data_IF_931334744121
#
_entry.id   IF_931334744121
#
_cell.length_a   1.000
_cell.length_b   1.000
_cell.length_c   1.000
_cell.angle_alpha   90.00
_cell.angle_beta   90.00
_cell.angle_gamma   90.00
#
_symmetry.space_group_name_H-M   'P 1'
#
loop_
_entity.id
_entity.type
_entity.pdbx_description
1 polymer ?
#
# COMPACT_ATOMS: atom_id res chain seq x y z
N UNK A 1 17.76 19.11 -2.54
CA UNK A 1 17.93 19.53 -4.04
C UNK A 1 18.91 21.06 -4.33
N UNK A 2 19.81 20.80 -4.81
CA UNK A 2 20.83 22.04 -5.03
C UNK A 2 20.37 22.46 -6.28
N UNK A 3 20.53 23.81 -6.50
CA UNK A 3 20.20 24.90 -7.34
C UNK A 3 18.98 25.65 -7.25
N UNK A 4 18.17 26.57 -8.58
CA UNK A 4 17.55 27.60 -8.21
C UNK A 4 16.04 26.54 -8.44
N UNK A 5 15.35 27.36 -8.03
CA UNK A 5 13.76 26.69 -8.04
C UNK A 5 13.42 26.85 -9.88
N UNK A 6 12.78 25.62 -10.30
CA UNK A 6 12.57 25.66 -11.28
C UNK A 6 10.88 25.85 -11.49
N UNK A 7 10.32 27.21 -11.94
CA UNK A 7 9.06 27.26 -12.32
C UNK A 7 8.34 26.81 -13.48
N UNK A 8 7.06 26.39 -13.42
CA UNK A 8 6.21 26.02 -14.08
C UNK A 8 5.06 27.01 -14.42
N UNK A 9 5.01 27.93 -15.18
CA UNK A 9 4.16 29.00 -15.25
C UNK A 9 2.93 28.98 -16.51
N UNK A 10 2.36 29.77 -16.68
CA UNK A 10 1.73 29.68 -18.12
C UNK A 10 2.78 30.74 -19.24
N UNK A 11 2.78 29.97 -20.16
CA UNK A 11 3.81 30.94 -21.00
C UNK A 11 3.07 30.49 -22.60
N UNK A 12 3.68 31.13 -23.73
CA UNK A 12 3.20 30.43 -25.11
C UNK A 12 3.57 29.10 -25.46
N UNK A 13 3.88 28.83 -24.95
CA UNK A 13 4.39 27.01 -25.36
C UNK A 13 3.41 26.15 -23.83
N UNK A 14 2.78 26.96 -22.69
CA UNK A 14 1.67 26.55 -22.44
C UNK A 14 0.15 27.10 -21.83
N UNK A 15 -0.52 27.18 -23.26
CA UNK A 15 -1.04 28.29 -23.00
C UNK A 15 -2.33 28.07 -22.16
N UNK A 16 -2.72 26.53 -22.57
CA UNK A 16 -4.09 26.25 -21.45
C UNK A 16 -3.57 25.29 -20.34
N UNK A 17 -2.52 26.04 -19.75
CA UNK A 17 -2.07 25.52 -18.36
C UNK A 17 -3.42 26.78 -17.20
N UNK A 18 -3.49 25.86 -16.64
CA UNK A 18 -4.79 26.50 -15.26
C UNK A 18 -3.89 27.45 -13.91
N UNK A 19 -4.63 27.85 -13.43
CA UNK A 19 -3.89 27.92 -12.40
C UNK A 19 -3.52 27.08 -11.25
N UNK A 20 -4.13 26.51 -11.09
CA UNK A 20 -3.87 25.47 -10.04
C UNK A 20 -3.03 24.59 -10.24
N UNK A 21 -2.70 24.52 -11.94
CA UNK A 21 -1.52 23.52 -12.66
C UNK A 21 -0.13 24.21 -12.21
N UNK A 22 -0.21 25.37 -11.77
CA UNK A 22 1.03 26.47 -12.06
C UNK A 22 1.82 25.99 -10.87
N UNK A 23 3.28 26.22 -10.59
CA UNK A 23 3.96 25.81 -9.21
C UNK A 23 5.55 27.19 -9.67
N UNK A 24 5.76 27.21 -8.50
CA UNK A 24 7.10 28.30 -8.95
C UNK A 24 8.71 27.07 -8.89
N UNK A 25 8.09 25.79 -8.17
CA UNK A 25 9.21 24.58 -8.59
C UNK A 25 8.48 23.55 -8.81
N UNK A 26 9.10 22.86 -10.02
CA UNK A 26 8.19 21.60 -10.50
C UNK A 26 9.59 20.62 -9.90
N UNK A 27 10.33 20.69 -9.10
CA UNK A 27 11.07 19.64 -8.41
C UNK A 27 10.25 19.05 -7.44
N UNK A 28 10.23 17.63 -7.83
CA UNK A 28 9.02 17.27 -6.88
C UNK A 28 9.66 16.73 -5.25
N UNK A 29 8.72 16.87 -4.46
CA UNK A 29 9.15 16.41 -3.56
C UNK A 29 8.65 17.05 -1.61
N UNK A 30 8.45 16.26 -0.86
CA UNK A 30 8.18 16.77 0.56
C UNK A 30 10.03 17.14 1.23
N UNK A 31 11.09 16.80 0.29
CA UNK A 31 12.19 16.55 0.54
C UNK A 31 12.46 15.19 1.93
N UNK A 32 13.84 15.88 2.59
CA UNK A 32 13.87 14.80 3.75
C UNK A 32 13.12 14.96 5.01
N UNK A 33 12.99 16.70 4.98
CA UNK A 33 12.43 17.11 6.07
C UNK A 33 10.81 16.95 6.11
N UNK A 34 10.52 16.83 5.41
CA UNK A 34 8.94 16.52 4.75
C UNK A 34 8.92 15.52 5.14
N UNK A 35 9.58 14.43 4.75
CA UNK A 35 9.69 12.99 5.04
C UNK A 35 9.48 12.31 6.44
N UNK A 36 10.37 13.30 6.98
CA UNK A 36 10.70 12.76 8.51
C UNK A 36 9.34 13.45 9.25
N UNK A 37 9.01 14.35 8.79
CA UNK A 37 7.55 14.89 9.03
C UNK A 37 6.25 14.09 9.02
N UNK A 38 6.27 13.41 7.93
CA UNK A 38 5.23 12.72 7.60
C UNK A 38 5.21 11.06 8.09
N UNK A 39 6.78 10.93 8.31
CA UNK A 39 7.03 9.13 9.63
C UNK A 39 6.60 9.87 10.96
N UNK A 40 7.11 11.24 11.56
CA UNK A 40 6.84 11.72 13.20
C UNK A 40 5.35 11.60 12.76
N UNK A 41 4.25 12.19 12.02
CA UNK A 41 2.97 12.15 12.04
C UNK A 41 2.18 10.76 12.22
N UNK A 42 2.43 9.77 11.58
CA UNK A 42 2.36 8.01 11.43
C UNK A 42 3.07 7.77 13.26
N UNK A 43 4.00 8.18 13.68
CA UNK A 43 4.82 7.32 14.87
C UNK A 43 3.78 7.83 16.26
N UNK A 44 2.88 9.07 16.04
CA UNK A 44 2.42 10.08 16.59
C UNK A 44 0.57 9.31 16.68
N UNK A 45 0.23 8.21 16.30
CA UNK A 45 -0.95 7.62 15.74
C UNK A 45 -1.59 8.34 14.69
N UNK A 46 -1.29 8.91 13.41
CA UNK A 46 -1.55 9.23 12.20
C UNK A 46 -1.86 7.84 11.40
N UNK A 47 -2.59 7.95 10.32
CA UNK A 47 -2.99 7.30 9.60
C UNK A 47 -2.31 8.00 7.77
N UNK A 48 -1.23 6.95 6.92
CA UNK A 48 -0.57 7.24 6.30
C UNK A 48 -2.01 6.07 5.20
N UNK A 49 -2.20 6.72 4.14
CA UNK A 49 -2.88 5.50 2.71
C UNK A 49 -2.50 5.63 1.90
N UNK A 50 -1.80 5.11 1.10
CA UNK A 50 -1.06 4.70 -0.04
C UNK A 50 -1.54 3.81 -0.77
N UNK A 51 -1.66 4.38 -2.64
CA UNK A 51 -2.38 3.51 -3.61
C UNK A 51 -1.32 3.17 -4.74
N UNK A 52 -0.92 2.17 -5.43
CA UNK A 52 -0.41 1.91 -6.28
C UNK A 52 1.45 2.21 -5.85
N UNK A 53 1.95 2.70 -7.14
CA UNK A 53 3.01 3.14 -6.87
C UNK A 53 3.41 3.75 -5.34
N UNK A 54 2.42 4.89 -4.89
CA UNK A 54 3.04 5.57 -3.82
C UNK A 54 3.23 5.01 -2.47
N UNK A 55 3.01 3.44 -2.34
CA UNK A 55 2.82 2.28 -1.84
C UNK A 55 4.63 2.34 -1.41
N UNK A 56 5.46 2.35 -2.22
CA UNK A 56 6.98 2.61 -2.12
C UNK A 56 7.38 3.54 -1.33
N UNK A 57 6.45 4.94 -1.27
CA UNK A 57 7.29 5.68 -0.56
C UNK A 57 7.61 5.32 1.31
N UNK A 58 6.64 4.57 2.19
CA UNK A 58 7.24 4.09 2.86
C UNK A 58 8.31 2.72 2.84
N UNK A 59 8.34 1.84 2.22
CA UNK A 59 8.89 1.13 2.02
C UNK A 59 10.40 1.45 1.93
N UNK A 60 10.53 2.68 0.96
CA UNK A 60 12.03 3.08 0.73
C UNK A 60 12.53 4.06 1.72
N UNK A 61 11.70 5.24 2.93
CA UNK A 61 11.31 5.58 4.05
C UNK A 61 12.23 4.51 5.09
N UNK A 62 12.04 3.35 5.37
CA UNK A 62 12.13 2.23 5.92
C UNK A 62 10.84 2.64 6.96
N UNK A 63 10.13 3.02 6.82
CA UNK A 63 8.72 3.06 8.10
C UNK A 63 8.35 1.80 8.75
N UNK A 64 8.11 0.83 8.20
CA UNK A 64 8.03 -0.35 8.70
C UNK A 64 8.73 -1.48 8.18
N UNK A 65 10.35 -2.12 8.50
CA UNK A 65 11.13 -3.07 8.13
C UNK A 65 10.56 -4.62 7.14
N UNK A 66 8.98 -4.78 8.26
CA UNK A 66 8.90 -5.94 7.85
C UNK A 66 7.90 -5.90 6.75
N UNK A 67 8.29 -4.74 5.77
CA UNK A 67 7.39 -4.73 4.26
C UNK A 67 8.36 -4.47 3.20
N UNK A 68 8.63 -5.22 2.22
CA UNK A 68 9.56 -4.90 1.58
C UNK A 68 8.19 -4.91 0.14
N UNK A 69 9.26 -4.93 -1.32
CA UNK A 69 8.95 -5.33 -2.46
C UNK A 69 9.66 -6.05 -3.01
N UNK A 70 8.10 -7.38 -3.56
CA UNK A 70 8.93 -8.28 -4.36
C UNK A 70 9.35 -8.15 -5.84
N UNK A 71 10.48 -8.28 -6.35
CA UNK A 71 10.91 -7.99 -7.23
C UNK A 71 10.09 -8.86 -8.72
N UNK A 72 9.10 -8.26 -9.65
CA UNK A 72 9.03 -8.97 -10.60
C UNK A 72 9.48 -8.56 -12.01
N UNK A 73 9.80 -9.47 -12.55
CA UNK A 73 10.64 -9.46 -13.95
C UNK A 73 9.84 -10.01 -15.51
N UNK A 74 8.36 -10.93 -15.34
CA UNK A 74 7.70 -11.32 -16.33
C UNK A 74 6.30 -10.76 -15.82
N UNK A 75 5.92 -10.02 -14.84
CA UNK A 75 4.62 -9.37 -14.74
C UNK A 75 4.48 -8.23 -15.69
N UNK A 76 3.35 -8.37 -16.27
CA UNK A 76 2.42 -7.75 -17.09
C UNK A 76 1.33 -7.38 -17.27
N UNK A 77 0.17 -6.60 -16.58
CA UNK A 77 -1.06 -6.38 -15.71
C UNK A 77 -1.15 -4.78 -15.84
N UNK A 78 -1.52 -4.20 -17.32
CA UNK A 78 -1.96 -3.06 -17.55
C UNK A 78 -3.78 -2.84 -17.98
N UNK A 79 -4.15 -2.08 -16.69
CA UNK A 79 -5.42 -1.91 -16.79
C UNK A 79 -6.21 -3.70 -16.35
N UNK A 80 -6.24 -4.61 -15.49
CA UNK A 80 -6.37 -5.73 -15.53
C UNK A 80 -7.57 -5.71 -13.97
N UNK A 81 -8.57 -5.88 -14.29
CA UNK A 81 -9.55 -6.55 -12.96
C UNK A 81 -9.19 -8.19 -12.58
N UNK A 82 -8.60 -8.04 -11.66
CA UNK A 82 -8.10 -9.27 -10.69
C UNK A 82 -8.50 -9.61 -9.19
N UNK A 83 -8.39 -10.70 -9.41
CA UNK A 83 -9.27 -11.83 -8.02
C UNK A 83 -8.35 -11.53 -6.65
N UNK A 84 -8.83 -10.74 -5.75
CA UNK A 84 -8.04 -10.67 -4.49
C UNK A 84 -8.80 -11.49 -3.44
N UNK A 85 -8.24 -12.03 -2.29
CA UNK A 85 -9.22 -12.66 -0.88
C UNK A 85 -8.40 -11.95 -0.09
N UNK A 86 -9.14 -12.31 1.56
CA UNK A 86 -8.23 -12.19 2.34
C UNK A 86 -7.38 -12.79 2.79
N UNK A 87 -6.88 -11.76 3.86
CA UNK A 87 -5.56 -13.06 4.08
C UNK A 87 -6.14 -13.58 5.53
N UNK A 88 -6.13 -15.12 5.39
CA UNK A 88 -6.54 -16.10 6.33
C UNK A 88 -6.25 -15.48 8.33
N UNK A 89 -5.38 -14.24 8.54
CA UNK A 89 -5.03 -13.70 9.65
C UNK A 89 -5.80 -12.26 9.87
N UNK A 90 -6.86 -12.05 8.43
CA UNK A 90 -7.09 -10.66 8.80
C UNK A 90 -8.50 -10.67 8.86
N UNK A 91 -8.80 -11.57 9.14
CA UNK A 91 -10.36 -11.84 9.42
C UNK A 91 -11.48 -10.73 10.02
N UNK A 92 -10.55 -10.43 11.29
CA UNK A 92 -10.86 -9.50 11.84
C UNK A 92 -10.51 -7.61 11.87
N UNK A 93 -9.62 -7.23 10.76
CA UNK A 93 -9.60 -6.34 10.53
C UNK A 93 -10.51 -5.13 9.51
N UNK A 94 -10.61 -4.33 10.08
CA UNK A 94 -11.62 -3.20 10.22
C UNK A 94 -11.91 -2.97 8.74
N UNK A 95 -10.57 -2.97 7.92
CA UNK A 95 -10.80 -2.63 6.04
C UNK A 95 -11.34 -3.60 6.05
N UNK A 96 -11.57 -4.60 6.28
CA UNK A 96 -12.52 -5.54 5.38
C UNK A 96 -14.19 -6.03 5.99
N UNK A 97 -14.27 -4.73 6.83
CA UNK A 97 -15.83 -4.38 7.13
C UNK A 97 -16.49 -4.45 6.02
N UNK A 98 -18.06 -5.47 5.92
CA UNK A 98 -18.93 -5.83 4.50
C UNK A 98 -18.14 -6.82 4.02
N UNK A 99 -17.26 -6.98 3.94
CA UNK A 99 -16.37 -8.13 3.07
C UNK A 99 -16.40 -9.90 3.67
N UNK A 100 -17.80 -9.85 2.84
CA UNK A 100 -17.96 -11.43 3.03
C UNK A 100 -17.68 -12.48 2.53
N UNK A 101 -17.17 -12.41 1.41
CA UNK A 101 -16.98 -13.09 -0.18
C UNK A 101 -15.63 -13.80 0.33
N UNK A 102 -15.30 -14.75 0.43
CA UNK A 102 -14.30 -15.34 -0.07
C UNK A 102 -12.90 -14.90 -0.88
N UNK A 103 -13.10 -14.49 -2.18
CA UNK A 103 -12.82 -13.50 -2.79
C UNK A 103 -13.45 -12.60 -4.05
N UNK A 104 -12.68 -11.20 -4.14
CA UNK A 104 -13.56 -10.52 -5.38
C UNK A 104 -12.98 -10.04 -5.76
N UNK A 105 -13.12 -9.20 -7.14
CA UNK A 105 -12.72 -8.15 -7.93
C UNK A 105 -12.05 -6.80 -7.58
N UNK A 106 -10.69 -6.50 -8.26
CA UNK A 106 -9.74 -5.08 -8.10
C UNK A 106 -9.44 -4.80 -9.23
N UNK A 107 -9.51 -3.71 -9.08
CA UNK A 107 -8.64 -2.99 -10.47
C UNK A 107 -7.03 -3.05 -9.83
N UNK A 108 -5.99 -3.90 -11.20
CA UNK A 108 -4.41 -3.52 -10.94
C UNK A 108 -4.04 -3.01 -12.20
N UNK A 109 -3.26 -2.22 -12.19
CA UNK A 109 -2.33 -1.99 -13.15
C UNK A 109 -0.93 -1.77 -12.43
N UNK A 110 0.05 -2.60 -13.51
CA UNK A 110 1.58 -1.98 -12.99
C UNK A 110 2.16 -1.46 -11.70
N UNK A 111 1.55 -2.10 -10.32
CA UNK A 111 1.22 -1.54 -9.28
C UNK A 111 3.11 -2.60 -8.18
N UNK A 112 3.21 -1.32 -7.38
CA UNK A 112 4.23 -2.70 -6.51
C UNK A 112 3.67 -3.76 -5.75
N UNK A 113 4.13 -5.15 -6.01
CA UNK A 113 3.78 -5.96 -5.33
C UNK A 113 4.26 -6.32 -4.09
N UNK A 114 3.91 -6.32 -3.28
CA UNK A 114 3.89 -6.03 -1.78
C UNK A 114 4.00 -7.65 -1.20
N UNK A 115 5.74 -7.75 0.02
CA UNK A 115 6.01 -8.76 0.93
C UNK A 115 5.72 -8.18 1.92
N UNK A 116 5.29 -8.85 2.86
CA UNK A 116 5.23 -9.27 4.26
C UNK A 116 6.18 -10.08 4.86
N UNK A 117 7.31 -9.96 5.70
CA UNK A 117 8.16 -10.70 5.95
C UNK A 117 7.05 -12.07 6.90
N UNK A 118 7.63 -13.36 6.70
CA UNK A 118 6.91 -14.09 7.65
C UNK A 118 6.95 -13.84 9.31
N UNK A 119 5.98 -14.42 9.85
CA UNK A 119 6.27 -14.63 11.42
C UNK A 119 7.53 -15.33 11.65
N UNK A 120 8.44 -14.84 12.48
CA UNK A 120 9.85 -15.48 12.92
C UNK A 120 9.28 -16.27 14.21
N UNK A 121 9.34 -17.41 13.56
CA UNK A 121 8.58 -18.98 14.38
C UNK A 121 10.04 -19.08 15.29
N UNK A 122 11.09 -18.83 15.00
CA UNK A 122 12.76 -19.24 16.04
C UNK A 122 12.25 -18.54 17.40
N UNK A 123 12.04 -19.54 18.37
CA UNK A 123 11.97 -19.24 20.23
C UNK A 123 13.61 -19.35 19.94
N UNK A 124 13.80 -18.22 20.32
CA UNK A 124 15.24 -17.78 20.83
C UNK A 124 15.38 -18.35 22.28
N UNK A 125 15.73 -19.15 22.64
CA UNK A 125 16.61 -19.43 24.02
C UNK A 125 17.04 -18.05 24.99
N UNK A 126 16.29 -17.59 25.61
CA UNK A 126 16.58 -16.26 26.40
C UNK A 126 16.38 -14.77 26.40
N UNK A 127 15.63 -15.02 25.38
CA UNK A 127 14.76 -13.74 24.64
C UNK A 127 13.68 -13.39 26.01
N UNK A 128 13.78 -12.21 25.80
CA UNK A 128 12.33 -11.40 26.71
C UNK A 128 11.09 -11.44 26.36
N UNK A 129 10.41 -11.83 27.43
CA UNK A 129 8.70 -12.16 26.37
C UNK A 129 8.18 -10.94 26.35
N UNK A 130 8.32 -9.85 26.82
CA UNK A 130 8.25 -8.14 26.20
C UNK A 130 8.48 -7.66 25.09
N UNK A 131 9.49 -8.37 24.69
CA UNK A 131 10.47 -7.95 23.10
C UNK A 131 9.86 -8.44 22.56
N UNK A 132 9.74 -9.53 22.46
CA UNK A 132 8.58 -10.64 21.59
C UNK A 132 7.13 -9.84 21.43
N UNK A 133 6.52 -9.66 21.98
CA UNK A 133 5.25 -8.74 22.05
C UNK A 133 5.47 -7.75 21.58
N UNK A 134 6.36 -6.76 21.74
CA UNK A 134 6.20 -5.47 21.24
C UNK A 134 6.95 -5.84 19.59
N UNK A 135 7.66 -6.84 19.23
CA UNK A 135 8.05 -6.94 17.80
C UNK A 135 6.60 -7.45 16.73
N UNK A 136 6.06 -8.13 17.92
CA UNK A 136 4.87 -8.93 16.96
C UNK A 136 3.63 -7.64 17.02
N UNK A 137 3.44 -7.00 18.16
CA UNK A 137 2.25 -5.75 17.64
C UNK A 137 2.95 -4.61 16.49
N UNK A 138 4.86 -4.80 16.57
CA UNK A 138 5.12 -3.94 15.40
C UNK A 138 4.58 -4.61 14.02
N UNK A 139 4.52 -5.58 14.03
CA UNK A 139 4.52 -6.58 12.52
C UNK A 139 3.35 -6.06 11.79
N UNK A 140 4.01 -6.04 10.49
CA UNK A 140 2.87 -5.74 9.37
C UNK A 140 2.14 -7.13 9.14
N UNK A 141 0.94 -6.61 8.56
CA UNK A 141 -0.16 -7.43 8.03
C UNK A 141 -0.91 -7.42 6.89
N UNK A 142 -0.54 -8.50 6.18
CA UNK A 142 -1.20 -8.96 4.75
C UNK A 142 -2.74 -8.75 5.58
N UNK A 143 -3.59 -7.99 4.45
CA UNK A 143 -5.33 -7.41 4.51
C UNK A 143 -5.52 -8.25 3.72
N UNK A 144 -4.97 -8.25 2.28
CA UNK A 144 -5.90 -8.73 1.10
C UNK A 144 -4.38 -9.55 0.51
N UNK A 145 -4.51 -10.65 -0.01
CA UNK A 145 -3.52 -11.29 -1.02
C UNK A 145 -4.05 -11.45 -2.52
N UNK A 146 -3.51 -11.67 -3.31
CA UNK A 146 -4.08 -12.02 -5.11
C UNK A 146 -4.29 -13.51 -4.66
N UNK A 147 -5.37 -13.96 -5.24
CA UNK A 147 -5.37 -15.12 -5.69
C UNK A 147 -4.19 -16.16 -5.37
N UNK A 148 -4.49 -17.68 -4.97
CA UNK A 148 -3.48 -18.33 -4.65
C UNK A 148 -3.16 -18.91 -5.90
N UNK A 149 -4.07 -19.34 -6.69
CA UNK A 149 -3.81 -19.64 -8.27
C UNK A 149 -3.86 -18.49 -9.15
N UNK A 150 -2.62 -18.68 -10.00
CA UNK A 150 -2.84 -17.65 -11.01
C UNK A 150 -3.59 -17.88 -12.19
N UNK A 151 -3.88 -19.24 -12.84
CA UNK A 151 -5.16 -19.15 -13.70
C UNK A 151 -6.34 -18.50 -13.36
N UNK A 152 -6.66 -18.66 -11.61
CA UNK A 152 -8.07 -17.95 -11.52
C UNK A 152 -7.86 -16.26 -11.29
N UNK A 153 -6.87 -15.68 -11.15
CA UNK A 153 -6.26 -14.36 -11.21
C UNK A 153 -7.01 -13.63 -11.75
N UNK A 154 -7.17 -13.55 -13.05
CA UNK A 154 -8.02 -12.38 -14.40
C UNK A 154 -9.12 -12.62 -14.61
N UNK A 155 -9.51 -11.52 -14.23
CA UNK A 155 -11.21 -11.61 -14.67
C UNK A 155 -11.67 -10.99 -15.50
N UNK A 156 -10.60 -9.96 -16.49
CA UNK A 156 -10.80 -8.97 -17.58
C UNK A 156 -9.40 -8.42 -17.36
N UNK A 157 -9.07 -8.04 -18.88
CA UNK A 157 -8.13 -7.35 -18.91
C UNK A 157 -7.01 -8.35 -19.74
N UNK A 158 -5.66 -8.17 -19.42
CA UNK A 158 -4.13 -8.37 -19.94
C UNK A 158 -3.22 -8.71 -18.25
N UNK A 159 -3.34 -10.43 -18.17
CA UNK A 159 -2.57 -10.55 -17.18
C UNK A 159 -1.47 -11.59 -17.83
N UNK A 160 -0.29 -11.47 -18.00
CA UNK A 160 1.08 -11.94 -18.09
C UNK A 160 2.19 -12.48 -16.79
N UNK A 161 2.27 -13.91 -16.41
CA UNK A 161 3.16 -13.93 -15.09
C UNK A 161 2.18 -13.92 -14.12
N UNK A 162 1.03 -14.28 -14.21
CA UNK A 162 0.29 -14.18 -13.21
C UNK A 162 1.12 -14.50 -11.78
N UNK A 163 1.84 -16.10 -11.78
CA UNK A 163 2.42 -16.87 -11.07
C UNK A 163 3.70 -15.61 -10.09
N UNK A 164 3.92 -14.31 -10.64
CA UNK A 164 4.64 -13.63 -9.82
C UNK A 164 3.75 -12.75 -9.24
N UNK A 165 2.08 -12.44 -8.95
CA UNK A 165 0.99 -11.91 -8.04
C UNK A 165 0.71 -13.00 -7.64
N UNK A 166 0.52 -14.54 -7.90
CA UNK A 166 -0.17 -15.47 -7.21
C UNK A 166 -0.18 -15.58 -5.31
N UNK A 167 -0.73 -15.56 -4.70
CA UNK A 167 -0.58 -15.48 -2.87
C UNK A 167 0.35 -14.08 -2.62
N UNK A 168 0.52 -13.71 -3.14
CA UNK A 168 1.06 -12.45 -2.82
C UNK A 168 0.07 -11.13 -2.12
N UNK A 169 0.92 -10.15 -1.26
CA UNK A 169 0.14 -9.24 -0.39
C UNK A 169 -0.30 -8.00 -1.34
N UNK A 170 -1.96 -7.82 -1.56
CA UNK A 170 -2.04 -7.15 -2.34
C UNK A 170 -2.58 -5.28 -1.43
N UNK A 171 -2.72 -5.91 0.12
CA UNK A 171 -3.14 -4.43 1.08
C UNK A 171 -2.29 -5.62 2.13
N UNK A 172 -1.67 -4.36 2.40
CA UNK A 172 -0.52 -4.57 3.87
C UNK A 172 -1.10 -3.28 4.77
N UNK A 173 -1.46 -3.53 5.92
CA UNK A 173 -1.73 -2.87 7.00
C UNK A 173 0.08 -3.16 7.74
N UNK A 174 0.51 -1.93 7.99
CA UNK A 174 1.73 -1.63 8.61
C UNK A 174 2.21 -0.90 9.79
N UNK A 175 1.98 -1.53 11.53
CA UNK A 175 2.32 -0.72 12.61
C UNK A 175 3.23 0.15 12.46
N UNK A 176 3.42 1.84 12.50
CA UNK A 176 4.28 2.58 12.89
C UNK A 176 4.63 3.60 14.56
N UNK A 177 5.42 3.05 15.41
CA UNK A 177 4.56 3.84 16.43
C UNK A 177 3.62 3.77 16.91
N UNK A 178 2.60 4.53 17.25
CA UNK A 178 1.13 3.89 17.77
C UNK A 178 0.26 4.52 16.32
N UNK A 179 0.73 4.90 15.45
CA UNK A 179 0.25 4.59 13.81
C UNK A 179 0.01 3.65 13.07
N UNK A 180 0.00 3.48 11.99
CA UNK A 180 -0.44 3.00 11.19
C UNK A 180 -0.05 3.07 9.68
N UNK A 181 0.69 2.88 8.23
CA UNK A 181 0.46 2.63 7.19
C UNK A 181 -0.14 1.68 6.58
N UNK A 182 -1.52 1.85 5.92
CA UNK A 182 -1.77 0.89 5.09
C UNK A 182 -1.83 1.36 3.59
N UNK A 183 -0.88 0.45 3.42
CA UNK A 183 -0.25 -0.08 1.49
C UNK A 183 -1.47 -0.52 0.86
N UNK A 184 -1.89 0.08 -0.26
CA UNK A 184 -2.48 -0.81 -1.43
C UNK A 184 -1.94 -0.73 -2.29
N UNK A 185 -0.88 -2.06 -2.88
CA UNK A 185 -0.52 -2.22 -3.95
C UNK A 185 -1.45 -2.59 -5.21
N UNK A 186 -2.75 -1.92 -4.95
CA UNK A 186 -3.46 -1.83 -5.63
C UNK A 186 -4.13 -0.31 -5.99
N UNK A 187 -5.06 -0.28 -6.82
CA UNK A 187 -5.82 1.19 -6.79
C UNK A 187 -7.35 1.45 -6.37
N UNK A 188 -7.96 1.14 -5.11
CA UNK A 188 -8.58 0.82 -4.93
C UNK A 188 -9.84 1.68 -5.09
N UNK A 189 -9.88 3.27 -5.66
CA UNK A 189 -10.71 3.96 -6.18
C UNK A 189 -10.30 4.51 -7.46
N UNK A 190 -9.50 3.55 -8.15
CA UNK A 190 -9.48 4.12 -9.84
C UNK A 190 -10.34 4.29 -10.68
N UNK A 191 -10.82 5.56 -11.21
CA UNK A 191 -11.82 6.08 -12.01
C UNK A 191 -12.88 5.88 -12.19
N UNK A 192 -13.29 5.40 -11.00
CA UNK A 192 -15.00 4.76 -10.47
C UNK A 192 -15.33 3.20 -11.13
N UNK A 193 -14.45 2.84 -11.85
CA UNK A 193 -13.85 1.29 -12.37
C UNK A 193 -15.03 0.12 -11.47
N UNK A 194 -14.03 0.01 -10.43
CA UNK A 194 -13.91 -0.44 -8.91
C UNK A 194 -14.98 -0.76 -8.15
N UNK A 195 -16.20 -0.15 -8.15
CA UNK A 195 -16.82 -0.02 -7.07
C UNK A 195 -16.87 -0.50 -5.73
N UNK A 196 -16.84 -1.54 -6.07
CA UNK A 196 -16.45 -2.72 -4.39
C UNK A 196 -15.14 -2.65 -3.55
N UNK A 197 -13.72 -2.11 -4.32
CA UNK A 197 -12.62 -1.67 -3.36
C UNK A 197 -12.59 -0.28 -2.61
N UNK A 198 -13.65 0.66 -3.19
CA UNK A 198 -13.94 1.97 -2.23
C UNK A 198 -13.82 1.57 -0.76
N UNK A 199 -14.83 0.50 -0.66
CA UNK A 199 -15.07 0.39 1.10
C UNK A 199 -13.60 0.22 1.74
N UNK A 200 -12.90 -0.59 0.50
CA UNK A 200 -11.46 -1.02 1.56
C UNK A 200 -10.55 0.62 2.48
N UNK A 201 -10.62 1.46 1.31
CA UNK A 201 -10.13 2.56 1.56
C UNK A 201 -11.31 3.38 2.98
N UNK A 202 -11.88 3.24 2.66
CA UNK A 202 -13.32 3.97 3.40
C UNK A 202 -13.20 3.43 4.93
N UNK A 203 -12.91 2.20 4.71
CA UNK A 203 -13.16 1.65 6.18
C UNK A 203 -11.65 1.67 7.09
N UNK A 204 -10.43 1.68 6.17
CA UNK A 204 -9.43 2.11 6.79
C UNK A 204 -9.43 3.93 7.43
N UNK A 205 -9.61 4.33 6.91
CA UNK A 205 -10.19 6.21 6.90
C UNK A 205 -10.97 6.04 8.40
N UNK A 206 -12.10 5.13 8.44
CA UNK A 206 -13.28 5.57 9.28
C UNK A 206 -12.49 4.67 10.61
N UNK A 207 -11.97 3.92 10.67
CA UNK A 207 -11.77 3.02 11.68
C UNK A 207 -9.92 3.22 12.12
N UNK A 208 -9.42 4.23 11.77
CA UNK A 208 -8.06 4.29 11.42
C UNK A 208 -7.27 4.39 13.05
N UNK A 209 -8.36 4.52 13.99
CA UNK A 209 -7.63 4.31 15.92
C UNK A 209 -7.69 2.95 15.94
N UNK A 210 -8.48 1.77 14.95
CA UNK A 210 -8.82 0.44 15.66
C UNK A 210 -8.10 -0.53 14.78
N UNK A 211 -7.45 -0.41 13.59
CA UNK A 211 -6.58 -0.90 12.67
C UNK A 211 -5.39 -2.03 13.72
N UNK A 212 -5.27 -1.72 14.84
CA UNK A 212 -4.73 -2.57 15.27
C UNK A 212 -5.47 -3.36 16.12
N UNK A 213 -5.59 -4.40 16.24
CA UNK A 213 -6.20 -5.62 16.73
C UNK A 213 -5.88 -6.77 16.79
#
# INVERSE_FOLDING_TARGET
MVGPPIPWKKSALTPNLDLWDQTDDIRPGMGLEGAAALKKFVERGGLLLTSGNSSMLPITLGFNPSVTQTITTRLNARGSVIRVQPAPDASRSPILYGYESSSFPIYFSQAPVLNVAPKDTIVREGRDPAFDTQQERMRARTILRFHDKADSLLVSGLLVAGDELAGKAAVVDAPVGSGHVVMFGIRPMWRWESQGSFALALNAIANWEHLGF
#
